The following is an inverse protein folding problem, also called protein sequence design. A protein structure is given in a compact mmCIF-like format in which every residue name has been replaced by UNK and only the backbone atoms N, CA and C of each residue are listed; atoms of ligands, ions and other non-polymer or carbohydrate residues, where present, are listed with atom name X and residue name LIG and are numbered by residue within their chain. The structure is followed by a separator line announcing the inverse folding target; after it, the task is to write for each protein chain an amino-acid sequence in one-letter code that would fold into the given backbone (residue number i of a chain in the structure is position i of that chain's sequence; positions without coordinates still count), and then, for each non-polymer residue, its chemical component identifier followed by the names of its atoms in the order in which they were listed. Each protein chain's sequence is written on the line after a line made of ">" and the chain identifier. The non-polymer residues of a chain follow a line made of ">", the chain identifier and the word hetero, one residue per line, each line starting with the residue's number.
data_IF_310046694563
#
_entry.id   IF_310046694563
#
_cell.length_a   1.000
_cell.length_b   1.000
_cell.length_c   1.000
_cell.angle_alpha   90.00
_cell.angle_beta   90.00
_cell.angle_gamma   90.00
#
_symmetry.space_group_name_H-M   'P 1'
#
loop_
_entity.id
_entity.type
_entity.pdbx_description
1 polymer ?
#
# COMPACT_ATOMS: atom_id res chain seq x y z
N UNK A 1 -23.28 -20.00 -5.26
CA UNK A 1 -22.65 -19.47 -4.16
C UNK A 1 -20.72 -19.93 -4.59
N UNK A 2 -20.11 -19.05 -4.44
CA UNK A 2 -18.45 -20.19 -4.46
C UNK A 2 -18.38 -20.74 -3.73
N UNK A 3 -18.18 -22.37 -3.92
CA UNK A 3 -17.78 -23.31 -3.13
C UNK A 3 -16.26 -23.46 -2.30
N UNK A 4 -15.61 -22.44 -2.75
CA UNK A 4 -14.46 -22.13 -1.77
C UNK A 4 -14.39 -20.74 -1.22
N UNK A 5 -13.77 -20.30 -0.20
CA UNK A 5 -13.12 -19.23 0.75
C UNK A 5 -12.40 -18.84 -0.19
N UNK A 6 -12.80 -17.34 -0.33
CA UNK A 6 -11.94 -16.70 -1.34
C UNK A 6 -9.98 -16.28 -0.84
N UNK A 7 -9.08 -16.53 -1.58
CA UNK A 7 -7.54 -17.05 -0.96
C UNK A 7 -7.34 -15.57 -0.48
N UNK A 8 -6.30 -15.48 -0.05
CA UNK A 8 -5.96 -14.04 0.77
C UNK A 8 -4.44 -13.97 0.57
N UNK A 9 -3.79 -12.94 -0.48
CA UNK A 9 -2.39 -12.16 -0.16
C UNK A 9 -2.03 -11.97 0.29
N UNK A 10 -1.21 -12.35 1.00
CA UNK A 10 -0.15 -11.90 2.34
C UNK A 10 1.42 -10.65 1.84
N UNK A 11 1.56 -11.21 0.40
CA UNK A 11 3.07 -10.86 -0.09
C UNK A 11 3.05 -9.36 -0.53
N UNK A 12 2.03 -8.22 0.15
CA UNK A 12 2.26 -7.11 -0.04
C UNK A 12 3.45 -6.88 0.55
N UNK A 13 4.36 -5.67 0.44
CA UNK A 13 5.93 -4.85 0.69
C UNK A 13 4.98 -3.82 1.89
N UNK A 14 4.55 -2.76 1.21
CA UNK A 14 3.86 -1.77 1.98
C UNK A 14 1.61 -1.80 0.79
N UNK A 15 1.96 -0.45 1.94
CA UNK A 15 1.07 0.67 1.27
C UNK A 15 1.38 1.92 1.28
N UNK A 16 1.34 2.68 -0.09
CA UNK A 16 1.62 4.01 -0.14
C UNK A 16 0.28 4.44 -0.22
N UNK A 17 0.36 5.61 0.19
CA UNK A 17 -0.96 6.94 0.40
C UNK A 17 -0.06 8.11 -0.59
N UNK A 18 -0.88 8.91 -1.95
CA UNK A 18 -0.57 9.69 -2.78
C UNK A 18 -1.57 10.52 -3.00
N UNK A 19 -1.17 11.97 -2.62
CA UNK A 19 -2.23 12.86 -2.13
C UNK A 19 -2.95 14.14 -3.18
N UNK A 20 -1.71 13.85 -4.27
CA UNK A 20 -1.27 15.05 -5.56
C UNK A 20 -2.94 14.41 -6.46
N UNK A 21 -3.36 13.65 -6.87
CA UNK A 21 -4.38 13.66 -7.59
C UNK A 21 -5.68 14.12 -7.43
N UNK A 22 -7.09 14.00 -8.13
CA UNK A 22 -8.19 14.58 -7.86
C UNK A 22 -8.94 13.80 -6.45
N UNK A 23 -8.13 12.56 -6.32
CA UNK A 23 -8.64 11.69 -5.04
C UNK A 23 -7.31 11.13 -4.89
N UNK A 24 -7.17 10.93 -3.32
CA UNK A 24 -6.37 10.32 -2.71
C UNK A 24 -5.79 8.83 -3.01
N UNK A 25 -5.18 8.15 -3.38
CA UNK A 25 -4.58 6.75 -3.67
C UNK A 25 -4.36 5.79 -2.79
N UNK A 26 -4.73 4.76 -2.83
CA UNK A 26 -4.21 3.81 -1.72
C UNK A 26 -3.54 2.89 -2.71
N UNK A 27 -2.02 2.73 -2.54
CA UNK A 27 -1.02 1.74 -3.27
C UNK A 27 -0.43 0.99 -2.54
N UNK A 28 -1.34 -0.53 -2.38
CA UNK A 28 -0.99 -1.80 -2.90
C UNK A 28 0.82 -2.33 -3.64
N UNK A 29 2.14 -2.14 -2.57
CA UNK A 29 3.35 -2.17 -2.99
C UNK A 29 3.32 -3.60 -2.99
N UNK A 30 4.21 -4.44 -3.98
CA UNK A 30 4.37 -5.28 -4.72
C UNK A 30 5.82 -5.81 -5.04
N UNK A 31 6.41 -6.77 -5.35
CA UNK A 31 7.73 -6.33 -5.61
C UNK A 31 8.45 -6.21 -6.76
N UNK A 32 7.31 -6.54 -7.99
CA UNK A 32 8.29 -6.10 -9.00
C UNK A 32 6.64 -4.89 -9.93
N UNK A 33 6.91 -4.17 -10.70
CA UNK A 33 5.79 -4.08 -12.18
C UNK A 33 4.76 -5.31 -13.06
N UNK A 34 5.77 -6.77 -13.10
CA UNK A 34 5.57 -8.15 -13.56
C UNK A 34 4.49 -8.21 -12.44
N UNK A 35 4.52 -8.35 -11.14
CA UNK A 35 3.79 -8.60 -10.24
C UNK A 35 2.92 -7.88 -10.26
N UNK A 36 2.41 -6.69 -10.51
CA UNK A 36 1.28 -6.08 -10.31
C UNK A 36 0.54 -5.91 -11.88
N UNK A 37 1.39 -5.88 -12.71
CA UNK A 37 0.63 -6.36 -13.97
C UNK A 37 -0.01 -7.51 -13.67
N UNK A 38 0.66 -8.67 -13.36
CA UNK A 38 -0.47 -10.00 -12.79
C UNK A 38 -1.68 -10.03 -11.95
N UNK A 39 -1.46 -9.20 -10.50
CA UNK A 39 -2.53 -9.05 -9.97
C UNK A 39 -3.27 -7.90 -10.78
N UNK A 40 -3.39 -7.13 -11.45
CA UNK A 40 -4.11 -6.20 -11.95
C UNK A 40 -4.60 -6.98 -12.91
N UNK A 41 -4.36 -7.43 -14.28
CA UNK A 41 -5.02 -8.71 -14.91
C UNK A 41 -5.30 -10.05 -14.98
N UNK A 42 -5.20 -10.40 -13.27
CA UNK A 42 -5.94 -11.88 -13.10
C UNK A 42 -7.08 -11.66 -12.24
N UNK A 43 -6.81 -10.80 -11.21
CA UNK A 43 -7.68 -9.96 -10.08
C UNK A 43 -8.58 -8.76 -10.46
N UNK A 44 -7.24 -7.89 -10.05
CA UNK A 44 -8.14 -6.70 -9.78
C UNK A 44 -9.27 -5.62 -11.00
N UNK A 45 -8.81 -6.96 -11.85
CA UNK A 45 -9.41 -6.36 -13.21
C UNK A 45 -10.78 -6.60 -13.28
N UNK A 46 -11.42 -7.28 -12.90
CA UNK A 46 -12.09 -8.36 -13.04
C UNK A 46 -13.20 -7.80 -11.43
N UNK A 47 -12.72 -7.15 -10.73
CA UNK A 47 -13.57 -6.32 -9.74
C UNK A 47 -14.76 -5.81 -9.95
N UNK A 48 -15.81 -5.92 -9.60
CA UNK A 48 -16.94 -4.76 -9.55
C UNK A 48 -16.74 -3.29 -8.76
N UNK A 49 -16.26 -2.26 -9.20
CA UNK A 49 -15.71 -1.43 -8.58
C UNK A 49 -16.43 -1.02 -6.81
N UNK A 50 -18.33 -0.54 -7.24
CA UNK A 50 -18.78 -0.35 -6.33
C UNK A 50 -18.52 -1.83 -4.95
N UNK A 51 -18.38 -2.57 -4.82
CA UNK A 51 -17.68 -3.57 -4.39
C UNK A 51 -16.50 -3.94 -3.92
N UNK A 52 -15.67 -3.31 -4.49
CA UNK A 52 -14.24 -3.19 -3.89
C UNK A 52 -14.49 -2.49 -2.07
N UNK A 53 -14.18 -3.28 -1.07
CA UNK A 53 -13.82 -2.44 0.16
C UNK A 53 -12.46 -2.37 0.52
N UNK A 54 -12.26 -1.57 1.04
CA UNK A 54 -10.98 -1.51 2.24
C UNK A 54 -11.42 -1.51 3.43
N UNK A 55 -10.32 -1.98 4.70
CA UNK A 55 -10.73 -1.17 5.91
C UNK A 55 -9.15 -1.71 6.22
N UNK A 56 -9.26 -0.75 7.24
CA UNK A 56 -8.25 -0.26 8.22
C UNK A 56 -8.70 -0.92 9.31
N UNK A 57 -8.04 -1.90 9.61
CA UNK A 57 -8.36 -2.49 11.64
C UNK A 57 -7.30 -2.22 12.44
N UNK A 58 -7.19 -1.13 13.19
CA UNK A 58 -6.28 -0.71 14.39
C UNK A 58 -6.63 -1.54 15.38
N UNK A 59 -4.90 -1.97 15.40
CA UNK A 59 -4.36 -2.09 17.02
C UNK A 59 -3.35 -1.46 17.57
N UNK A 60 -3.33 -1.03 18.62
CA UNK A 60 -2.43 0.18 18.99
C UNK A 60 -1.41 0.68 17.78
N UNK A 61 -0.17 0.65 18.06
CA UNK A 61 0.48 1.25 16.94
C UNK A 61 0.56 0.72 15.41
N UNK A 62 -0.20 -0.58 15.38
CA UNK A 62 -0.40 -1.14 13.96
C UNK A 62 -1.28 -0.67 13.44
N UNK A 63 -1.54 -1.35 12.05
CA UNK A 63 -3.11 -1.83 11.52
C UNK A 63 -2.94 -2.76 10.63
N UNK A 64 -4.28 -3.30 10.40
CA UNK A 64 -4.09 -4.42 9.48
C UNK A 64 -5.09 -3.46 8.12
N UNK A 65 -4.62 -3.26 6.94
CA UNK A 65 -5.19 -3.13 5.38
C UNK A 65 -5.50 -4.49 5.32
N UNK A 66 -6.74 -4.76 5.01
CA UNK A 66 -7.36 -5.59 4.26
C UNK A 66 -8.36 -5.11 2.78
N UNK A 67 -8.14 -5.86 2.01
CA UNK A 67 -8.97 -5.23 0.52
C UNK A 67 -9.43 -6.63 0.21
N UNK A 68 -10.90 -6.73 -0.48
CA UNK A 68 -11.25 -7.27 -1.08
C UNK A 68 -12.17 -7.02 -2.26
N UNK A 69 -13.07 -7.01 -2.78
CA UNK A 69 -14.13 -7.31 -4.19
C UNK A 69 -15.50 -8.42 -3.98
N UNK A 70 -15.91 -8.82 -5.01
CA UNK A 70 -17.17 -9.41 -6.03
C UNK A 70 -16.24 -8.93 -7.04
N UNK A 71 -15.86 -10.20 -7.70
CA UNK A 71 -15.14 -10.41 -9.00
C UNK A 71 -15.81 -11.27 -10.19
N UNK A 72 -16.19 -10.54 -11.68
CA UNK A 72 -16.84 -10.99 -12.55
C UNK A 72 -15.76 -12.40 -13.25
N UNK A 73 -14.90 -12.89 -12.24
CA UNK A 73 -13.86 -14.06 -12.52
C UNK A 73 -13.83 -15.03 -11.50
N UNK A 74 -14.61 -15.34 -10.49
CA UNK A 74 -14.35 -15.70 -9.28
C UNK A 74 -13.38 -16.59 -8.76
N UNK A 75 -13.22 -17.66 -10.38
CA UNK A 75 -12.25 -18.96 -9.91
C UNK A 75 -10.42 -17.95 -9.63
N UNK A 76 -10.43 -16.77 -10.02
CA UNK A 76 -8.74 -16.10 -9.65
C UNK A 76 -9.03 -15.10 -8.85
N UNK A 77 -10.21 -15.27 -8.08
CA UNK A 77 -10.21 -14.07 -7.04
C UNK A 77 -9.38 -14.04 -5.87
N UNK A 78 -9.50 -12.96 -5.46
CA UNK A 78 -8.50 -13.21 -4.02
C UNK A 78 -8.92 -11.55 -3.59
N UNK A 79 -8.19 -11.76 -1.80
CA UNK A 79 -8.39 -11.02 -1.18
C UNK A 79 -6.94 -10.66 -0.94
N UNK A 80 -6.75 -8.83 -0.24
CA UNK A 80 -5.32 -8.46 -0.33
C UNK A 80 -5.20 -8.38 1.41
N UNK A 81 -3.92 -8.47 1.79
CA UNK A 81 -3.56 -7.96 3.19
C UNK A 81 -1.93 -7.48 3.80
N UNK A 82 -2.12 -6.72 4.88
CA UNK A 82 -0.88 -6.73 5.24
C UNK A 82 -1.07 -5.76 6.62
N UNK A 83 -0.36 -5.98 7.32
CA UNK A 83 0.15 -5.60 8.63
C UNK A 83 1.01 -4.57 8.87
N UNK A 84 0.95 -3.19 8.83
CA UNK A 84 1.58 -2.43 8.87
C UNK A 84 1.43 -1.18 10.30
N UNK A 85 2.75 -0.86 10.49
CA UNK A 85 2.89 0.43 11.27
C UNK A 85 2.48 1.97 10.81
N UNK A 86 1.73 2.59 11.92
CA UNK A 86 0.69 3.78 11.45
C UNK A 86 1.67 4.72 11.06
N UNK A 87 1.88 5.41 10.35
CA UNK A 87 2.89 6.63 9.90
C UNK A 87 2.17 7.82 9.57
N UNK A 88 2.72 8.95 9.68
CA UNK A 88 2.07 9.97 8.97
C UNK A 88 1.22 10.27 7.72
N UNK A 89 1.63 9.48 6.83
CA UNK A 89 1.33 9.05 5.66
C UNK A 89 -0.11 8.53 5.62
N UNK A 90 -0.11 7.59 6.63
CA UNK A 90 -1.48 6.77 6.95
C UNK A 90 -2.83 7.82 7.24
N UNK A 91 -1.86 8.22 8.79
CA UNK A 91 -2.80 9.21 9.51
C UNK A 91 -3.36 10.62 8.53
N UNK A 92 -2.90 10.80 7.85
CA UNK A 92 -2.95 12.25 6.00
C UNK A 92 -4.22 11.75 5.62
N UNK A 93 -4.44 10.31 5.31
CA UNK A 93 -5.03 9.36 3.83
C UNK A 93 -6.55 9.35 5.04
N UNK A 94 -6.30 8.97 6.06
CA UNK A 94 -7.63 8.64 7.02
C UNK A 94 -8.22 10.21 7.49
N UNK A 95 -7.55 11.02 7.55
CA UNK A 95 -8.28 12.42 7.33
C UNK A 95 -8.71 12.54 6.86
N UNK A 96 -7.90 12.51 5.37
CA UNK A 96 -8.00 13.68 4.35
C UNK A 96 -8.79 12.56 3.06
N UNK A 97 -9.14 11.56 3.11
CA UNK A 97 -9.26 10.47 1.76
C UNK A 97 -11.41 11.19 1.10
N UNK A 98 -11.91 12.04 2.12
CA UNK A 98 -13.13 12.42 1.64
C UNK A 98 -14.48 11.54 1.42
N UNK A 99 -14.22 10.21 1.49
CA UNK A 99 -14.84 8.76 1.14
C UNK A 99 -14.42 8.27 0.24
N UNK A 100 -13.60 8.75 -0.70
CA UNK A 100 -13.48 7.85 -1.83
C UNK A 100 -11.70 8.02 -1.94
N UNK A 101 -11.24 7.09 -2.72
CA UNK A 101 -9.83 6.94 -3.07
C UNK A 101 -9.65 6.13 -4.44
N UNK A 102 -8.56 6.57 -5.22
CA UNK A 102 -8.36 5.43 -6.14
C UNK A 102 -7.23 4.27 -5.89
N UNK A 103 -7.93 2.96 -5.91
CA UNK A 103 -7.00 2.06 -6.12
C UNK A 103 -5.81 1.22 -7.28
N UNK A 104 -5.15 2.02 -6.90
CA UNK A 104 -3.57 1.98 -7.92
C UNK A 104 -2.36 0.55 -7.16
N UNK A 105 -2.22 -0.71 -8.36
CA UNK A 105 -0.80 -0.89 -7.72
C UNK A 105 0.17 -0.45 -7.89
N UNK A 106 1.28 -0.98 -6.98
CA UNK A 106 3.05 -0.39 -7.42
C UNK A 106 3.70 -1.31 -6.95
N UNK A 107 5.35 -0.34 -6.95
CA UNK A 107 6.59 -0.71 -6.51
C UNK A 107 6.86 0.20 -5.81
N UNK A 108 7.89 0.19 -5.15
CA UNK A 108 9.07 0.88 -4.42
C UNK A 108 10.21 0.86 -5.27
N UNK A 109 10.77 1.53 -5.99
CA UNK A 109 12.06 1.70 -6.42
C UNK A 109 12.99 2.70 -6.27
N UNK A 110 14.02 1.89 -5.03
CA UNK A 110 15.01 2.49 -4.31
C UNK A 110 15.62 3.30 -5.67
N UNK A 111 15.98 4.93 -5.60
CA UNK A 111 16.98 5.63 -6.58
C UNK A 111 18.21 5.87 -5.60
N UNK A 112 19.43 5.75 -6.11
CA UNK A 112 20.61 6.35 -6.17
C UNK A 112 20.53 8.01 -6.83
N UNK A 113 21.91 8.44 -6.48
CA UNK A 113 21.98 9.95 -7.09
C UNK A 113 21.58 9.92 -8.52
N UNK A 114 22.58 8.87 -8.92
CA UNK A 114 22.90 8.56 -10.29
C UNK A 114 21.35 8.92 -11.10
N UNK A 115 20.05 8.04 -10.49
CA UNK A 115 19.12 8.17 -11.31
C UNK A 115 17.93 9.16 -10.54
N UNK A 116 18.47 9.79 -9.60
CA UNK A 116 17.61 10.81 -9.10
C UNK A 116 17.48 12.33 -9.34
N UNK A 117 16.48 12.89 -9.80
CA UNK A 117 16.24 14.53 -10.18
C UNK A 117 17.10 15.21 -8.68
N UNK A 118 17.62 16.83 -9.46
CA UNK A 118 18.23 17.14 -8.42
C UNK A 118 17.36 17.35 -7.30
N UNK A 119 15.91 17.49 -7.17
CA UNK A 119 14.55 17.89 -6.56
C UNK A 119 14.46 16.51 -5.54
N UNK A 120 14.37 15.65 -6.05
CA UNK A 120 14.07 14.29 -5.50
C UNK A 120 14.94 14.27 -4.24
N UNK A 121 13.93 13.77 -2.78
CA UNK A 121 14.31 13.93 -1.90
C UNK A 121 15.05 13.09 -1.11
N UNK A 122 16.19 12.79 -0.47
CA UNK A 122 16.52 11.78 -0.24
C UNK A 122 16.31 11.02 1.33
N UNK A 123 16.22 10.07 1.73
CA UNK A 123 16.08 9.73 3.01
C UNK A 123 16.56 10.39 4.49
N UNK A 124 17.30 11.36 4.55
CA UNK A 124 17.99 12.11 5.15
C UNK A 124 17.15 13.54 5.22
N UNK A 125 16.57 13.39 4.49
CA UNK A 125 15.83 14.99 4.18
C UNK A 125 15.64 16.14 3.28
N UNK A 126 17.11 16.12 2.48
CA UNK A 126 17.56 16.63 1.69
C UNK A 126 17.99 16.33 0.49
N UNK A 127 17.62 17.49 -0.47
CA UNK A 127 17.31 17.27 -2.15
C UNK A 127 19.07 16.45 -2.70
N UNK A 128 18.95 16.20 -3.62
CA UNK A 128 19.89 15.16 -4.15
C UNK A 128 20.75 16.31 -4.93
N UNK A 129 20.77 17.22 -4.99
CA UNK A 129 21.41 18.56 -5.46
C UNK A 129 22.30 19.12 -4.35
N UNK A 130 21.83 18.47 -2.68
CA UNK A 130 22.94 18.48 -1.71
C UNK A 130 23.96 17.39 -1.70
N UNK A 131 23.69 16.62 -2.42
CA UNK A 131 24.54 15.66 -2.54
C UNK A 131 25.49 15.73 -3.24
N UNK A 132 27.13 15.31 -2.80
CA UNK A 132 27.97 15.38 -3.73
C UNK A 132 28.69 13.67 -4.81
N UNK A 133 28.69 14.21 -6.01
CA UNK A 133 29.04 12.41 -6.71
C UNK A 133 30.24 12.66 -6.83
N UNK A 134 31.26 13.34 -5.95
CA UNK A 134 32.84 13.33 -5.77
C UNK A 134 32.87 12.65 -4.46
N UNK A 135 32.35 12.52 -3.59
CA UNK A 135 32.22 11.98 -1.86
C UNK A 135 31.63 11.06 -2.04
N UNK A 136 30.93 9.62 -2.79
CA UNK A 136 30.20 9.15 -2.52
C UNK A 136 28.62 9.28 -2.22
N UNK A 137 28.41 10.31 -2.84
CA UNK A 137 27.07 10.99 -3.18
C UNK A 137 26.66 11.14 -1.47
N UNK A 138 27.88 11.27 -0.68
CA UNK A 138 27.41 11.97 0.91
C UNK A 138 26.32 13.47 0.85
N UNK A 139 25.83 13.47 1.95
CA UNK A 139 25.14 14.72 2.26
C UNK A 139 26.37 15.70 2.45
N UNK A 140 25.71 17.00 1.91
CA UNK A 140 26.83 18.38 1.87
C UNK A 140 26.51 19.18 3.38
N UNK A 141 25.08 19.05 3.96
CA UNK A 141 24.44 19.79 4.79
C UNK A 141 25.45 19.07 6.34
N UNK A 142 26.25 20.17 6.89
CA UNK A 142 26.74 20.38 7.76
C UNK A 142 26.88 18.93 8.94
N UNK A 143 25.69 18.95 9.38
CA UNK A 143 24.96 18.48 10.29
C UNK A 143 24.10 16.87 10.37
N UNK A 144 24.50 16.98 8.77
CA UNK A 144 23.87 15.50 8.13
C UNK A 144 24.88 14.25 8.18
N UNK A 145 24.64 13.49 8.61
CA UNK A 145 25.80 12.11 8.63
C UNK A 145 25.37 11.40 7.34
N UNK A 146 24.24 11.66 6.47
CA UNK A 146 23.76 10.95 5.49
C UNK A 146 25.27 10.91 4.74
N UNK A 147 25.69 9.12 4.33
CA UNK A 147 26.98 9.11 3.53
C UNK A 147 27.05 8.55 1.81
N UNK A 148 25.77 8.87 1.76
CA UNK A 148 24.91 8.34 0.19
C UNK A 148 23.83 8.30 0.33
N UNK A 149 23.18 9.06 -0.95
CA UNK A 149 22.01 9.68 -1.71
C UNK A 149 21.07 8.05 -1.50
N UNK A 150 20.20 7.99 -0.97
CA UNK A 150 18.86 7.05 -1.17
C UNK A 150 17.47 7.22 -1.29
N UNK A 151 17.53 7.18 -2.31
CA UNK A 151 15.60 8.05 -2.25
C UNK A 151 14.31 6.92 -2.58
N UNK A 152 13.70 6.64 -2.08
CA UNK A 152 12.34 5.59 -2.56
C UNK A 152 10.84 6.69 -3.17
N UNK A 153 11.01 5.79 -4.29
CA UNK A 153 9.78 6.15 -4.95
C UNK A 153 9.05 5.33 -5.17
N UNK A 154 7.71 5.82 -4.92
CA UNK A 154 6.38 4.63 -5.30
C UNK A 154 6.19 5.24 -7.01
N UNK A 155 6.41 3.86 -7.75
CA UNK A 155 6.57 3.64 -9.14
C UNK A 155 4.92 2.94 -9.37
N UNK A 156 3.79 3.86 -9.84
CA UNK A 156 2.72 3.82 -10.04
C UNK A 156 2.20 2.32 -11.21
N UNK A 157 1.48 1.88 -11.59
CA UNK A 157 0.48 0.85 -12.11
C UNK A 157 -0.44 1.99 -12.64
N UNK A 158 -0.08 2.05 -14.25
CA UNK A 158 -1.10 2.71 -14.44
C UNK A 158 -2.44 2.87 -14.87
N UNK A 159 -2.94 1.75 -14.53
CA UNK A 159 -4.32 1.38 -13.86
C UNK A 159 -5.03 1.76 -12.68
N UNK A 160 -6.01 2.15 -12.59
CA UNK A 160 -7.04 2.12 -11.44
C UNK A 160 -7.90 1.79 -11.10
N UNK A 161 -8.68 1.45 -10.39
CA UNK A 161 -10.22 1.56 -9.54
C UNK A 161 -10.99 2.92 -8.71
N UNK A 162 -11.85 2.66 -8.77
CA UNK A 162 -12.01 4.06 -7.53
C UNK A 162 -12.98 3.14 -6.74
N UNK A 163 -12.44 3.51 -5.33
CA UNK A 163 -12.56 2.69 -4.27
C UNK A 163 -14.06 4.01 -3.65
N UNK A 164 -15.30 3.12 -3.00
CA UNK A 164 -16.21 4.49 -2.03
C UNK A 164 -16.53 3.86 -0.58
N UNK A 165 -15.93 2.45 -0.43
CA UNK A 165 -16.43 1.70 0.68
C UNK A 165 -14.93 1.62 1.94
N UNK A 166 -14.67 2.10 2.20
CA UNK A 166 -13.35 2.53 2.65
C UNK A 166 -13.72 2.70 4.63
N UNK A 167 -13.07 1.71 5.44
CA UNK A 167 -13.73 1.98 6.91
C UNK A 167 -12.51 1.75 7.59
N UNK A 168 -12.43 2.23 9.00
CA UNK A 168 -11.07 2.33 9.64
C UNK A 168 -12.45 2.03 11.02
N UNK A 169 -11.80 1.01 11.30
CA UNK A 169 -11.86 -0.17 12.55
C UNK A 169 -11.15 -0.28 13.96
N UNK A 170 -11.22 -0.31 14.79
CA UNK A 170 -10.96 -1.18 15.84
C UNK A 170 -10.74 -2.59 15.95
N UNK A 171 -9.80 -3.15 16.50
CA UNK A 171 -9.76 -4.75 16.72
C UNK A 171 -11.15 -4.98 16.89
N UNK A 172 -11.63 -4.51 17.97
CA UNK A 172 -13.16 -5.05 18.46
C UNK A 172 -14.20 -4.82 17.58
N UNK A 173 -14.23 -4.01 17.31
CA UNK A 173 -15.65 -3.66 16.01
C UNK A 173 -15.24 -5.06 14.65
N UNK A 174 -14.19 -5.37 14.15
CA UNK A 174 -13.20 -5.90 13.36
C UNK A 174 -14.65 -7.03 13.02
N UNK A 175 -15.06 -7.65 14.13
CA UNK A 175 -15.80 -9.20 14.34
C UNK A 175 -17.20 -8.72 13.74
N UNK A 176 -17.58 -7.47 13.72
CA UNK A 176 -18.86 -6.81 12.64
C UNK A 176 -19.15 -6.82 11.19
N UNK A 177 -17.70 -6.86 10.82
CA UNK A 177 -17.31 -6.31 9.42
C UNK A 177 -16.99 -7.85 8.65
N UNK A 178 -17.86 -8.57 8.09
CA UNK A 178 -17.26 -9.55 7.20
C UNK A 178 -15.88 -9.89 6.55
N UNK A 179 -15.51 -8.99 5.55
CA UNK A 179 -14.05 -8.50 5.36
C UNK A 179 -13.07 -8.94 6.03
N UNK A 180 -13.01 -7.32 6.73
CA UNK A 180 -12.06 -7.71 8.19
C UNK A 180 -11.95 -8.72 9.17
N UNK A 181 -12.98 -9.40 9.34
CA UNK A 181 -12.92 -10.49 10.11
C UNK A 181 -12.53 -11.95 9.66
N UNK A 182 -13.02 -12.18 8.18
CA UNK A 182 -12.43 -13.16 7.58
C UNK A 182 -11.53 -13.35 7.44
N UNK A 183 -10.30 -12.02 6.99
CA UNK A 183 -9.22 -11.74 6.59
C UNK A 183 -8.56 -12.47 8.36
N UNK A 184 -8.73 -11.53 9.41
CA UNK A 184 -8.11 -11.75 10.58
C UNK A 184 -7.87 -13.39 11.38
N UNK A 185 -9.13 -13.66 11.39
CA UNK A 185 -9.34 -15.29 11.43
C UNK A 185 -8.51 -16.23 10.35
N UNK A 186 -8.57 -16.35 9.35
CA UNK A 186 -7.72 -16.59 8.58
C UNK A 186 -5.91 -16.07 8.79
N UNK A 187 -5.60 -15.19 8.85
CA UNK A 187 -3.99 -14.82 8.88
C UNK A 187 -3.54 -14.26 10.22
N UNK A 188 -4.22 -13.96 11.35
CA UNK A 188 -3.86 -13.62 12.43
C UNK A 188 -4.21 -14.72 13.66
N UNK A 189 -5.81 -15.49 13.51
CA UNK A 189 -5.65 -16.27 14.46
C UNK A 189 -5.24 -17.37 14.72
N UNK A 190 -5.45 -17.93 13.30
CA UNK A 190 -5.16 -19.25 13.26
C UNK A 190 -3.56 -19.64 13.08
N UNK A 191 -3.31 -19.05 13.54
CA UNK A 191 -1.25 -19.12 12.99
C UNK A 191 -1.27 -19.04 14.74
N UNK A 192 -2.24 -18.19 15.75
CA UNK A 192 -1.56 -18.87 17.44
C UNK A 192 -2.12 -19.49 17.94
N UNK A 193 -2.99 -20.44 17.07
CA UNK A 193 -3.87 -21.49 17.61
C UNK A 193 -3.06 -22.67 17.60
N UNK A 194 -2.13 -23.00 16.57
CA UNK A 194 -0.49 -24.01 16.52
C UNK A 194 0.03 -23.79 17.00
#
# INVERSE_FOLDING_TARGET
>A
MPEHPVPWYGGLEGVAYRYYDLRMNIVPLVGSLKEASSIWYETAHWWVDPSIRVRFVEAGERYWFVMGSESRKPASNRGFFKELARSEHYERFKRGHGGEAYLRFGTYDRLDLAAAKKRDVCDCGHEAGDHDEGDGDACLFYECSCRRFSSLQVRLFKRRKTITDILFLDEGSARGDQLAWNCLESNKYSLSRG
#
